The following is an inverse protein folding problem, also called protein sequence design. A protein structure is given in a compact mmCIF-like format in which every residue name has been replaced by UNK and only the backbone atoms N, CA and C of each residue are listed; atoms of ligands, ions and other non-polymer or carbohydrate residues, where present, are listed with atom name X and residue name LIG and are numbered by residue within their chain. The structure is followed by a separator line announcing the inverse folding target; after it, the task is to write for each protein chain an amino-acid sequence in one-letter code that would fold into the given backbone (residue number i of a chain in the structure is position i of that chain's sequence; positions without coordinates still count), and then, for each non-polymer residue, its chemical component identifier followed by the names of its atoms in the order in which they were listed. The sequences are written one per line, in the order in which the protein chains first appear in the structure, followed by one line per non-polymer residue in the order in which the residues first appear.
data_IF_867707101090
#
_entry.id   IF_867707101090
#
_cell.length_a   1.000
_cell.length_b   1.000
_cell.length_c   1.000
_cell.angle_alpha   90.00
_cell.angle_beta   90.00
_cell.angle_gamma   90.00
#
_symmetry.space_group_name_H-M   'P 1'
#
loop_
_entity.id
_entity.type
_entity.pdbx_description
1 polymer ?
#
# COMPACT_ATOMS: atom_id res chain seq x y z
N UNK A 1 31.14 36.29 21.37
CA UNK A 1 31.25 35.40 19.89
C UNK A 1 31.35 33.72 20.16
N UNK A 2 31.25 33.37 21.76
CA UNK A 2 31.07 31.90 22.37
C UNK A 2 29.62 31.69 21.84
N UNK A 3 28.40 32.59 22.28
CA UNK A 3 27.24 32.23 22.06
C UNK A 3 26.61 31.96 20.70
N UNK A 4 26.99 32.89 19.94
CA UNK A 4 26.68 32.53 18.46
C UNK A 4 27.23 31.60 17.60
N UNK A 5 28.41 31.04 18.16
CA UNK A 5 28.86 29.28 17.82
C UNK A 5 27.76 28.27 18.07
N UNK A 6 27.24 28.72 19.38
CA UNK A 6 26.68 28.02 20.22
C UNK A 6 25.21 27.26 19.49
N UNK A 7 24.46 28.68 18.98
CA UNK A 7 23.97 28.76 17.83
C UNK A 7 24.19 28.18 16.81
N UNK A 8 24.95 28.58 16.03
CA UNK A 8 25.32 28.00 15.20
C UNK A 8 25.77 26.10 14.84
N UNK A 9 25.90 25.85 15.91
CA UNK A 9 26.35 24.44 16.46
C UNK A 9 25.02 23.89 16.38
N UNK A 10 24.38 24.17 17.14
CA UNK A 10 22.87 23.72 17.72
C UNK A 10 21.89 24.08 16.18
N UNK A 11 21.62 24.85 15.68
CA UNK A 11 21.22 24.65 14.32
C UNK A 11 21.85 23.61 13.22
N UNK A 12 22.68 23.55 13.36
CA UNK A 12 23.68 22.37 12.24
C UNK A 12 23.40 21.08 12.82
N UNK A 13 23.07 21.05 14.06
CA UNK A 13 23.04 19.64 14.84
C UNK A 13 21.62 18.97 14.26
N UNK A 14 20.63 20.27 14.15
CA UNK A 14 19.32 20.17 13.66
C UNK A 14 18.45 19.65 12.83
N UNK A 15 19.90 20.36 11.81
CA UNK A 15 19.83 19.94 10.50
C UNK A 15 20.09 18.65 9.72
N UNK A 16 21.18 17.98 10.99
CA UNK A 16 21.85 16.80 10.82
C UNK A 16 20.66 15.62 11.04
N UNK A 17 19.19 16.04 11.64
CA UNK A 17 18.43 14.87 12.08
C UNK A 17 17.07 15.10 11.42
N UNK A 18 17.33 15.56 10.01
CA UNK A 18 15.95 15.42 9.47
C UNK A 18 16.34 14.36 8.19
N UNK A 19 17.29 13.95 7.95
CA UNK A 19 17.44 12.86 6.99
C UNK A 19 17.74 11.04 7.04
N UNK A 20 16.79 10.74 8.15
CA UNK A 20 16.15 9.63 8.08
C UNK A 20 14.43 9.68 6.85
N UNK A 21 14.68 9.64 6.37
CA UNK A 21 13.83 10.25 4.55
C UNK A 21 13.63 8.51 5.08
N UNK A 22 12.01 8.18 5.75
CA UNK A 22 11.45 6.71 6.15
C UNK A 22 11.10 6.81 4.81
N UNK A 23 11.85 5.60 3.77
CA UNK A 23 10.99 5.35 2.61
C UNK A 23 9.90 4.86 2.69
N UNK A 24 8.62 5.35 3.57
CA UNK A 24 7.88 4.26 3.71
C UNK A 24 6.52 5.12 2.97
N UNK A 25 5.79 4.79 2.02
CA UNK A 25 4.85 5.66 1.35
C UNK A 25 3.88 6.40 3.18
N UNK A 26 3.80 7.62 2.46
CA UNK A 26 2.71 7.97 3.05
C UNK A 26 1.61 7.71 3.18
N UNK A 27 0.63 7.69 4.76
CA UNK A 27 -0.85 8.21 4.30
C UNK A 27 -1.84 8.81 2.95
N UNK A 28 -2.31 8.34 2.59
CA UNK A 28 -3.31 9.19 0.80
C UNK A 28 -4.20 9.04 1.38
N UNK A 29 -4.85 8.37 2.06
CA UNK A 29 -6.03 8.56 2.23
C UNK A 29 -7.02 9.67 2.47
N UNK A 30 -6.35 10.18 3.39
CA UNK A 30 -6.80 11.65 3.97
C UNK A 30 -6.96 13.05 2.76
N UNK A 31 -6.54 12.52 1.88
CA UNK A 31 -6.64 13.31 0.54
C UNK A 31 -7.70 13.15 -0.24
N UNK A 32 -8.45 11.96 -0.03
CA UNK A 32 -9.54 11.46 -0.86
C UNK A 32 -10.74 11.16 0.25
N UNK A 33 -10.66 11.42 1.45
CA UNK A 33 -11.77 11.49 2.27
C UNK A 33 -12.41 12.34 3.26
N UNK A 34 -11.01 13.54 2.75
CA UNK A 34 -11.18 14.43 4.00
C UNK A 34 -12.52 15.22 4.23
N UNK A 35 -13.54 15.27 3.36
CA UNK A 35 -14.94 15.63 3.99
C UNK A 35 -15.65 14.73 4.17
N UNK A 36 -15.44 13.88 4.92
CA UNK A 36 -15.99 12.54 5.33
C UNK A 36 -15.92 12.67 6.71
N UNK A 37 -17.26 12.51 7.35
CA UNK A 37 -17.24 12.39 9.34
C UNK A 37 -16.64 11.22 9.55
N UNK A 38 -15.72 11.26 10.52
CA UNK A 38 -15.31 9.94 11.32
C UNK A 38 -16.11 9.78 12.10
N UNK A 39 -16.97 8.62 12.25
CA UNK A 39 -17.45 7.45 13.30
C UNK A 39 -16.32 7.06 14.73
N UNK A 40 -16.70 7.36 15.33
CA UNK A 40 -16.24 5.84 16.19
C UNK A 40 -16.18 5.11 16.05
N UNK A 41 -14.93 3.91 16.74
CA UNK A 41 -14.94 2.70 16.18
C UNK A 41 -16.17 1.49 17.15
N UNK A 42 -16.82 2.17 17.99
CA UNK A 42 -17.56 1.54 18.73
C UNK A 42 -18.80 1.76 17.69
N UNK A 43 -19.44 2.91 16.66
CA UNK A 43 -20.07 2.39 15.71
C UNK A 43 -20.29 1.72 14.66
N UNK A 44 -19.14 1.40 14.68
CA UNK A 44 -18.95 0.28 13.47
C UNK A 44 -19.46 -0.90 13.67
N UNK A 45 -18.86 -1.88 15.27
CA UNK A 45 -19.62 -3.09 15.76
C UNK A 45 -20.55 -2.67 16.18
N UNK A 46 -21.83 -1.88 16.12
CA UNK A 46 -23.12 -1.77 16.22
C UNK A 46 -24.16 -1.66 14.65
N UNK A 47 -23.03 -1.90 13.10
CA UNK A 47 -23.86 -1.93 12.39
C UNK A 47 -24.13 -3.42 12.16
N UNK A 48 -25.57 -3.21 11.88
CA UNK A 48 -26.60 -4.59 11.60
C UNK A 48 -25.59 -5.70 11.35
N UNK A 49 -26.16 -6.93 11.91
CA UNK A 49 -25.72 -8.30 11.39
C UNK A 49 -26.08 -8.60 10.64
N UNK A 50 -26.20 -8.02 9.34
CA UNK A 50 -26.04 -8.48 7.88
C UNK A 50 -25.14 -7.90 7.23
N UNK A 51 -24.66 -8.79 5.86
CA UNK A 51 -23.44 -8.08 5.20
C UNK A 51 -24.17 -7.49 4.42
N UNK A 52 -23.06 -5.67 4.75
CA UNK A 52 -23.55 -4.38 3.64
C UNK A 52 -23.11 -4.70 2.34
N UNK A 53 -24.34 -4.30 1.47
CA UNK A 53 -24.05 -4.28 0.05
C UNK A 53 -22.73 -3.52 -0.34
N UNK A 54 -21.81 -3.53 -0.58
CA UNK A 54 -21.21 -2.35 -1.05
C UNK A 54 -20.36 -2.80 -2.35
N UNK A 55 -19.88 -1.42 -3.62
CA UNK A 55 -19.13 -1.44 -4.32
C UNK A 55 -17.36 -1.64 -4.00
N UNK A 56 -16.40 -2.46 -4.69
CA UNK A 56 -15.12 -1.77 -4.17
C UNK A 56 -14.30 -1.26 -5.24
N UNK A 57 -13.62 0.18 -4.56
CA UNK A 57 -13.39 0.74 -6.04
C UNK A 57 -11.64 0.88 -5.69
N UNK A 58 -11.13 0.69 -6.12
CA UNK A 58 -9.07 0.28 -6.63
C UNK A 58 -9.01 1.55 -6.90
N UNK A 59 -7.73 2.47 -6.04
CA UNK A 59 -7.30 3.51 -6.35
C UNK A 59 -6.23 3.76 -6.32
N UNK A 60 -5.12 3.45 -7.94
CA UNK A 60 -3.76 3.56 -8.29
C UNK A 60 -3.55 5.00 -7.86
N UNK A 61 -2.29 5.43 -6.43
CA UNK A 61 -1.67 6.72 -6.38
C UNK A 61 -0.98 6.68 -6.53
N UNK A 62 -0.18 7.42 -7.23
CA UNK A 62 1.33 7.86 -8.02
C UNK A 62 2.16 9.63 -7.43
N UNK A 63 0.29 10.09 -6.71
CA UNK A 63 0.91 11.57 -6.69
C UNK A 63 1.75 11.98 -6.15
N UNK A 64 2.55 11.02 -5.15
CA UNK A 64 3.22 11.99 -4.33
C UNK A 64 4.93 11.73 -4.96
N UNK A 65 5.85 12.90 -4.64
CA UNK A 65 6.89 12.59 -4.87
C UNK A 65 8.13 11.82 -4.45
N UNK A 66 8.69 10.75 -5.26
CA UNK A 66 9.13 9.35 -5.35
C UNK A 66 8.45 8.49 -4.77
N UNK A 67 6.89 8.21 -4.93
CA UNK A 67 5.86 7.06 -5.36
C UNK A 67 6.66 6.47 -6.73
N UNK A 68 6.40 5.09 -6.34
CA UNK A 68 6.91 3.86 -7.14
C UNK A 68 5.86 3.85 -8.22
N UNK A 69 6.29 3.09 -9.55
CA UNK A 69 5.31 2.87 -10.61
C UNK A 69 3.99 2.14 -10.02
N UNK A 70 2.86 2.51 -10.48
CA UNK A 70 1.82 1.48 -10.32
C UNK A 70 2.03 -0.12 -10.46
N UNK A 71 0.97 -0.90 -9.83
CA UNK A 71 1.34 -2.38 -10.11
C UNK A 71 0.86 -2.06 -12.26
N UNK A 72 1.02 -3.16 -12.93
CA UNK A 72 0.21 -3.78 -13.65
C UNK A 72 -1.30 -3.73 -13.35
N UNK A 73 -1.98 -3.41 -14.82
CA UNK A 73 -3.66 -3.75 -15.24
C UNK A 73 -4.01 -5.04 -14.08
N UNK A 74 -3.29 -5.59 -14.94
CA UNK A 74 -3.73 -7.03 -14.43
C UNK A 74 -3.59 -7.56 -12.87
N UNK A 75 -2.32 -7.07 -12.62
CA UNK A 75 -2.27 -7.10 -11.19
C UNK A 75 -3.03 -6.60 -9.97
N UNK A 76 -2.92 -5.57 -10.31
CA UNK A 76 -4.19 -4.65 -9.65
C UNK A 76 -5.59 -5.10 -9.90
N UNK A 77 -5.97 -5.52 -10.98
CA UNK A 77 -7.30 -6.45 -11.04
C UNK A 77 -7.55 -7.49 -10.20
N UNK A 78 -6.34 -8.48 -9.99
CA UNK A 78 -6.23 -9.43 -9.08
C UNK A 78 -5.66 -9.14 -7.57
N UNK A 79 -5.46 -8.17 -7.17
CA UNK A 79 -5.39 -8.02 -6.07
C UNK A 79 -6.84 -7.22 -5.65
N UNK A 80 -7.42 -6.60 -6.20
CA UNK A 80 -9.03 -6.07 -6.08
C UNK A 80 -9.88 -7.23 -5.98
N UNK A 81 -10.03 -8.49 -6.79
CA UNK A 81 -10.53 -9.62 -6.73
C UNK A 81 -10.21 -10.73 -5.39
N UNK A 82 -8.74 -10.60 -5.26
CA UNK A 82 -8.17 -11.29 -3.42
C UNK A 82 -8.86 -10.31 -2.65
N UNK A 83 -8.90 -9.15 -2.81
CA UNK A 83 -9.49 -8.05 -1.48
C UNK A 83 -10.99 -8.06 -1.51
N UNK A 84 -11.70 -8.46 -2.84
CA UNK A 84 -13.18 -8.53 -2.79
C UNK A 84 -13.54 -10.04 -2.13
N UNK A 85 -12.84 -11.75 -1.81
CA UNK A 85 -13.38 -12.24 -1.50
C UNK A 85 -12.55 -12.36 0.06
N UNK A 86 -11.68 -11.68 0.81
CA UNK A 86 -10.65 -11.79 1.44
C UNK A 86 -11.77 -10.54 2.60
N UNK A 87 -12.38 -9.59 2.01
CA UNK A 87 -12.96 -8.71 2.91
C UNK A 87 -14.20 -8.77 3.84
N UNK A 88 -15.02 -9.94 3.00
CA UNK A 88 -16.34 -10.14 3.04
C UNK A 88 -16.34 -11.42 4.36
N UNK A 89 -14.87 -12.14 4.22
CA UNK A 89 -14.39 -12.96 5.31
C UNK A 89 -13.77 -12.37 6.52
N UNK A 90 -13.63 -11.15 6.39
CA UNK A 90 -13.07 -9.92 7.75
C UNK A 90 -13.99 -9.52 8.40
N UNK A 91 -15.28 -8.81 7.63
CA UNK A 91 -15.86 -8.24 8.35
C UNK A 91 -17.76 -8.35 7.18
N UNK A 92 -18.53 -8.03 8.03
CA UNK A 92 -19.80 -8.35 7.27
C UNK A 92 -20.38 -7.16 6.42
N UNK A 93 -19.72 -7.61 5.11
CA UNK A 93 -19.71 -6.92 3.99
C UNK A 93 -19.92 -7.87 2.95
N UNK A 94 -20.57 -7.08 1.91
CA UNK A 94 -21.08 -8.49 0.84
C UNK A 94 -20.28 -7.48 -0.38
N UNK A 95 -19.04 -7.35 -0.80
CA UNK A 95 -18.32 -6.96 -1.88
C UNK A 95 -19.12 -7.25 -3.57
N UNK A 96 -20.08 -6.68 -4.07
CA UNK A 96 -20.40 -7.64 -5.02
C UNK A 96 -19.96 -7.08 -6.52
N UNK A 97 -19.20 -5.82 -6.76
CA UNK A 97 -19.04 -5.29 -7.60
C UNK A 97 -17.40 -4.52 -7.74
N UNK A 98 -16.50 -5.08 -8.34
CA UNK A 98 -15.12 -3.88 -8.40
C UNK A 98 -15.57 -3.01 -9.38
N UNK A 99 -15.57 -1.54 -8.91
CA UNK A 99 -15.98 -0.45 -9.89
C UNK A 99 -14.78 0.42 -10.47
N UNK A 100 -14.38 1.07 -11.21
CA UNK A 100 -13.40 1.62 -12.18
C UNK A 100 -13.18 2.73 -11.30
N UNK A 101 -11.93 3.03 -10.92
CA UNK A 101 -11.64 4.38 -10.18
C UNK A 101 -11.42 5.39 -11.43
N UNK A 102 -12.04 5.20 -12.45
CA UNK A 102 -12.09 6.02 -13.26
C UNK A 102 -12.43 7.99 -13.20
N UNK A 103 -11.56 8.87 -13.16
CA UNK A 103 -11.96 10.05 -12.68
C UNK A 103 -11.85 10.26 -11.15
N UNK A 104 -11.26 9.52 -10.04
CA UNK A 104 -11.58 9.22 -8.75
C UNK A 104 -9.60 9.74 -8.83
N UNK A 105 -9.51 11.07 -7.98
CA UNK A 105 -8.02 11.24 -8.17
C UNK A 105 -8.34 12.28 -6.63
N UNK A 106 -6.97 12.47 -6.00
CA UNK A 106 -6.81 13.47 -4.55
C UNK A 106 -7.50 14.69 -4.66
N UNK A 107 -7.95 15.47 -3.83
CA UNK A 107 -9.06 16.94 -3.66
C UNK A 107 -7.96 17.92 -4.35
N UNK A 108 -6.78 17.92 -4.07
CA UNK A 108 -5.87 18.37 -4.81
C UNK A 108 -6.23 18.98 -6.30
N UNK A 109 -6.89 17.87 -7.50
CA UNK A 109 -7.19 16.94 -8.46
C UNK A 109 -8.71 17.18 -8.91
N UNK A 110 -9.29 16.75 -7.68
CA UNK A 110 -11.12 16.07 -8.23
C UNK A 110 -11.82 17.03 -7.35
N UNK A 111 -13.23 16.20 -7.90
CA UNK A 111 -14.33 17.02 -6.87
C UNK A 111 -14.44 16.20 -5.13
N UNK A 112 -14.64 16.97 -4.68
CA UNK A 112 -14.73 16.26 -3.22
C UNK A 112 -16.14 15.35 -3.03
N UNK A 113 -17.04 15.49 -4.05
CA UNK A 113 -18.62 14.40 -4.26
C UNK A 113 -18.22 13.09 -4.83
N UNK A 114 -16.78 12.55 -5.38
CA UNK A 114 -16.15 11.74 -6.26
C UNK A 114 -17.32 10.81 -6.13
N UNK A 115 -16.52 10.02 -4.85
CA UNK A 115 -17.00 8.62 -4.03
C UNK A 115 -18.53 8.59 -4.35
N UNK A 116 -19.64 9.75 -3.96
CA UNK A 116 -21.05 10.01 -3.55
C UNK A 116 -21.72 9.77 -4.90
N UNK A 117 -21.15 10.19 -5.73
CA UNK A 117 -21.32 10.05 -7.56
C UNK A 117 -21.07 8.94 -7.85
N UNK A 118 -20.05 8.37 -7.81
CA UNK A 118 -19.89 7.29 -8.42
C UNK A 118 -20.84 5.91 -7.74
N UNK A 119 -21.02 6.14 -6.40
CA UNK A 119 -22.04 5.56 -5.75
C UNK A 119 -23.50 5.12 -5.95
N UNK A 120 -23.98 6.67 -6.39
CA UNK A 120 -25.33 7.19 -6.75
C UNK A 120 -25.47 6.35 -8.06
N UNK A 121 -24.68 6.26 -9.15
CA UNK A 121 -24.37 6.17 -10.20
C UNK A 121 -24.85 4.65 -10.26
N UNK A 122 -24.12 3.79 -9.40
CA UNK A 122 -23.74 2.08 -9.52
C UNK A 122 -24.86 1.96 -8.42
N UNK A 123 -26.02 2.86 -8.05
CA UNK A 123 -26.83 2.30 -6.97
C UNK A 123 -26.51 1.68 -5.62
N UNK A 124 -25.61 1.62 -5.02
CA UNK A 124 -24.61 1.33 -3.99
C UNK A 124 -24.82 2.32 -2.58
N UNK A 125 -25.05 2.00 -1.60
CA UNK A 125 -25.39 2.63 -0.09
C UNK A 125 -24.16 3.18 0.42
N UNK A 126 -23.32 1.93 0.47
CA UNK A 126 -21.71 1.79 0.62
C UNK A 126 -20.67 1.14 -0.29
N UNK A 127 -19.67 2.16 0.02
CA UNK A 127 -18.67 1.63 -0.81
C UNK A 127 -17.48 1.48 0.02
N UNK A 128 -16.40 0.47 -0.64
CA UNK A 128 -15.16 -0.09 -0.06
C UNK A 128 -14.41 1.23 -0.84
N UNK A 129 -13.26 1.59 -0.33
CA UNK A 129 -12.51 2.52 -1.20
C UNK A 129 -11.11 1.66 -0.88
N UNK A 130 -9.69 1.08 -1.69
CA UNK A 130 -8.57 0.85 -1.12
C UNK A 130 -7.70 1.95 -2.09
N UNK A 131 -7.06 3.11 -1.10
CA UNK A 131 -5.87 3.13 -2.12
C UNK A 131 -4.46 2.65 -2.21
N UNK A 132 -3.98 2.55 -3.20
CA UNK A 132 -2.83 1.51 -3.59
C UNK A 132 -1.82 2.22 -3.38
N UNK A 133 -0.71 2.64 -2.59
CA UNK A 133 0.44 3.16 -3.08
C UNK A 133 1.85 2.56 -2.71
N UNK A 134 2.67 2.96 -3.29
CA UNK A 134 4.05 2.54 -2.68
C UNK A 134 5.21 3.11 -3.21
N UNK A 135 6.34 3.25 -2.50
CA UNK A 135 7.55 3.56 -2.79
C UNK A 135 8.69 2.51 -2.78
N UNK A 136 9.73 3.39 -3.83
CA UNK A 136 10.75 2.12 -4.19
C UNK A 136 12.40 3.19 -3.93
N UNK A 137 13.22 2.01 -3.55
CA UNK A 137 14.56 2.74 -3.20
C UNK A 137 15.34 1.84 -3.99
N UNK A 138 16.45 2.22 -4.82
CA UNK A 138 17.30 1.20 -5.29
C UNK A 138 18.80 1.72 -5.06
N UNK A 139 19.84 0.72 -4.82
CA UNK A 139 21.35 1.24 -4.40
C UNK A 139 22.05 -0.31 -4.75
N UNK A 140 23.34 0.20 -4.74
CA UNK A 140 24.16 -0.70 -5.29
C UNK A 140 24.40 -1.53 -4.07
N UNK A 141 24.71 -2.60 -4.30
CA UNK A 141 25.25 -3.61 -2.79
C UNK A 141 26.06 -4.87 -3.45
N UNK A 142 26.77 -5.92 -2.93
CA UNK A 142 27.56 -6.71 -2.74
C UNK A 142 26.52 -7.73 -2.56
N UNK A 143 26.20 -8.84 -3.75
CA UNK A 143 25.49 -9.89 -3.63
C UNK A 143 26.14 -11.33 -2.91
N UNK A 144 25.67 -11.90 -2.20
CA UNK A 144 26.09 -13.54 -2.25
C UNK A 144 25.37 -14.01 -2.50
N UNK A 145 25.79 -14.67 -3.61
CA UNK A 145 24.89 -15.44 -4.17
C UNK A 145 25.09 -17.38 -3.75
N UNK A 146 23.53 -17.42 -3.38
CA UNK A 146 23.45 -19.25 -2.69
C UNK A 146 24.82 -19.32 -1.36
N UNK A 147 25.14 -20.89 -1.11
CA UNK A 147 26.17 -21.28 -0.13
C UNK A 147 27.21 -20.88 -0.41
N UNK A 148 27.94 -20.55 -1.86
CA UNK A 148 29.11 -19.74 -2.40
C UNK A 148 29.48 -18.69 -1.82
N UNK A 149 30.96 -18.55 -1.58
CA UNK A 149 31.61 -17.67 -0.94
C UNK A 149 32.05 -16.62 -2.00
N UNK A 150 31.19 -16.85 -2.89
CA UNK A 150 31.68 -15.64 -4.42
C UNK A 150 30.22 -14.60 -3.89
N UNK A 151 30.62 -13.44 -3.78
CA UNK A 151 30.01 -11.90 -3.65
C UNK A 151 29.96 -11.43 -4.43
N UNK A 152 29.10 -10.66 -5.42
CA UNK A 152 29.07 -10.65 -6.82
C UNK A 152 28.32 -8.66 -6.51
N UNK A 153 28.97 -7.89 -7.29
CA UNK A 153 28.26 -6.41 -7.64
C UNK A 153 26.68 -6.92 -8.23
N UNK A 154 26.09 -6.02 -7.57
CA UNK A 154 24.49 -5.46 -8.15
C UNK A 154 24.09 -4.74 -7.80
N UNK A 155 22.58 -4.82 -7.53
CA UNK A 155 21.64 -3.87 -7.24
C UNK A 155 20.87 -4.33 -5.99
N UNK A 156 20.18 -4.05 -4.66
CA UNK A 156 19.19 -4.29 -4.48
C UNK A 156 17.96 -3.27 -4.61
N UNK A 157 16.61 -3.78 -4.71
CA UNK A 157 15.83 -2.80 -4.37
C UNK A 157 14.63 -2.76 -3.55
N UNK A 158 14.50 -2.07 -3.01
CA UNK A 158 13.67 -2.47 -1.84
C UNK A 158 11.91 -2.13 -1.98
N UNK A 159 11.12 -1.80 -1.87
CA UNK A 159 10.02 -1.52 -2.23
C UNK A 159 8.65 -1.71 -0.92
N UNK A 160 8.14 -0.35 -0.60
CA UNK A 160 7.48 -0.30 0.57
C UNK A 160 6.16 -0.05 0.29
N UNK A 161 5.26 -0.99 0.26
CA UNK A 161 3.22 -1.40 -0.11
C UNK A 161 2.92 -0.66 0.95
N UNK A 162 1.78 0.26 0.38
CA UNK A 162 0.75 0.39 1.28
C UNK A 162 -0.60 0.37 0.66
N UNK A 163 -1.60 -0.29 1.50
CA UNK A 163 -2.83 -0.13 1.20
C UNK A 163 -3.67 0.43 2.56
N UNK A 164 -4.48 0.96 2.09
CA UNK A 164 -5.41 2.09 2.88
C UNK A 164 -6.82 1.80 2.38
N UNK A 165 -7.69 1.30 3.02
CA UNK A 165 -9.30 0.60 3.33
C UNK A 165 -9.83 2.12 3.92
N UNK A 166 -10.83 2.08 3.26
CA UNK A 166 -12.01 3.15 3.85
C UNK A 166 -13.68 2.36 3.96
N UNK A 167 -14.80 2.45 4.37
CA UNK A 167 -15.48 1.80 4.11
C UNK A 167 -16.65 3.36 4.27
N UNK A 168 -16.77 3.28 3.15
CA UNK A 168 -18.01 5.05 3.25
C UNK A 168 -19.36 4.44 3.25
N UNK A 169 -20.38 5.40 4.11
CA UNK A 169 -21.89 5.05 4.23
C UNK A 169 -22.23 6.37 3.72
N UNK A 170 -22.54 6.26 2.26
CA UNK A 170 -22.97 7.13 1.08
C UNK A 170 -24.09 8.48 1.66
N UNK A 171 -25.11 7.59 2.47
CA UNK A 171 -26.30 8.23 2.62
C UNK A 171 -25.84 9.11 3.87
N UNK A 172 -25.11 8.81 5.15
CA UNK A 172 -24.77 9.26 6.05
C UNK A 172 -23.14 10.33 5.87
N UNK A 173 -22.34 10.34 4.86
CA UNK A 173 -21.55 10.97 3.99
C UNK A 173 -20.75 10.64 5.07
N UNK A 174 -20.31 9.59 5.59
CA UNK A 174 -19.42 9.38 6.70
C UNK A 174 -18.37 8.19 6.65
N UNK A 175 -17.33 7.97 7.32
CA UNK A 175 -16.16 6.83 7.02
C UNK A 175 -17.06 5.88 8.38
N UNK A 176 -17.21 4.77 8.03
CA UNK A 176 -17.22 3.22 8.79
C UNK A 176 -16.48 2.60 9.24
N UNK A 177 -15.77 2.29 8.73
CA UNK A 177 -14.27 1.50 9.02
C UNK A 177 -13.14 2.24 8.10
N UNK A 178 -12.20 2.34 8.85
CA UNK A 178 -10.49 2.66 8.09
C UNK A 178 -9.61 1.46 8.63
N UNK A 179 -8.90 1.12 7.86
CA UNK A 179 -7.40 0.40 8.04
C UNK A 179 -6.36 0.27 7.54
N UNK A 180 -5.13 -0.36 7.37
CA UNK A 180 -3.86 -0.04 6.75
C UNK A 180 -3.10 -1.25 6.62
N UNK A 181 -3.17 -1.63 5.58
CA UNK A 181 -1.89 -2.63 5.82
C UNK A 181 -1.02 -2.28 4.91
N UNK A 182 0.50 -2.49 5.80
CA UNK A 182 1.56 -2.24 4.74
C UNK A 182 2.49 -3.58 4.16
N UNK A 183 3.16 -3.86 3.63
CA UNK A 183 4.01 -4.81 2.59
C UNK A 183 5.58 -4.46 2.60
N UNK A 184 6.64 -5.19 2.48
CA UNK A 184 7.38 -4.63 2.37
C UNK A 184 8.40 -6.03 1.31
N UNK A 185 9.12 -5.37 0.72
CA UNK A 185 9.54 -6.37 -0.01
C UNK A 185 11.16 -6.49 -0.70
N UNK A 186 11.74 -6.95 -0.95
CA UNK A 186 13.11 -7.11 -1.35
C UNK A 186 14.14 -7.84 -2.56
N UNK A 187 14.12 -6.95 -3.74
CA UNK A 187 14.88 -7.65 -4.77
C UNK A 187 16.57 -7.41 -4.73
N UNK A 188 17.03 -8.76 -5.20
CA UNK A 188 18.28 -8.76 -5.40
C UNK A 188 18.70 -9.09 -6.80
N UNK A 189 19.65 -7.98 -7.64
CA UNK A 189 19.71 -8.22 -8.76
C UNK A 189 21.07 -8.05 -9.29
N UNK A 190 21.92 -9.55 -9.28
CA UNK A 190 23.05 -9.73 -9.75
C UNK A 190 23.32 -8.79 -10.96
N UNK A 191 24.52 -8.00 -11.45
CA UNK A 191 25.17 -7.40 -12.17
C UNK A 191 25.76 -8.16 -13.51
N UNK A 192 26.34 -8.85 -12.79
CA UNK A 192 27.52 -10.20 -13.55
C UNK A 192 26.48 -11.16 -14.77
N UNK A 193 26.94 -10.71 -15.89
CA UNK A 193 26.39 -11.77 -17.08
C UNK A 193 26.27 -13.61 -16.58
N UNK A 194 25.21 -14.09 -16.74
CA UNK A 194 24.72 -15.69 -16.51
C UNK A 194 24.77 -16.29 -15.25
N UNK A 195 23.91 -15.55 -14.27
CA UNK A 195 23.75 -16.00 -13.53
C UNK A 195 22.44 -15.46 -13.12
N UNK A 196 21.65 -15.84 -14.34
CA UNK A 196 19.76 -15.90 -14.65
C UNK A 196 19.57 -17.62 -13.52
N UNK A 197 20.45 -18.43 -13.55
CA UNK A 197 19.40 -19.36 -12.55
C UNK A 197 19.40 -19.46 -11.36
N UNK A 198 19.80 -18.63 -10.67
CA UNK A 198 19.80 -18.09 -9.14
C UNK A 198 19.44 -16.50 -8.76
N UNK A 199 19.23 -15.80 -10.28
CA UNK A 199 18.99 -15.00 -9.62
C UNK A 199 17.62 -14.02 -10.88
N UNK A 200 17.29 -13.21 -10.77
CA UNK A 200 16.95 -12.24 -9.86
C UNK A 200 16.15 -12.85 -8.45
N UNK A 201 16.41 -12.53 -7.14
CA UNK A 201 15.36 -12.88 -5.90
C UNK A 201 14.77 -12.05 -5.01
N UNK A 202 13.39 -12.60 -5.21
CA UNK A 202 12.77 -11.50 -4.34
C UNK A 202 12.66 -12.29 -3.03
N UNK A 203 13.01 -11.30 -1.91
CA UNK A 203 12.48 -11.76 -0.42
C UNK A 203 11.81 -10.76 0.48
N UNK A 204 10.90 -11.48 1.39
CA UNK A 204 10.12 -10.76 2.37
C UNK A 204 10.84 -10.61 3.91
N UNK A 205 11.98 -10.10 3.51
CA UNK A 205 12.68 -10.31 4.80
C UNK A 205 12.04 -9.11 6.00
N UNK A 206 12.82 -9.19 7.12
CA UNK A 206 13.04 -9.79 7.58
C UNK A 206 12.18 -10.82 8.27
N UNK A 207 11.23 -11.08 7.71
CA UNK A 207 9.65 -11.97 8.40
C UNK A 207 9.59 -13.27 7.18
N UNK A 208 10.09 -13.53 5.87
CA UNK A 208 10.66 -14.59 5.80
C UNK A 208 11.75 -14.38 4.45
N UNK A 209 12.61 -15.87 5.02
CA UNK A 209 13.61 -15.80 3.91
C UNK A 209 13.48 -16.72 2.57
N UNK A 210 12.14 -17.29 2.92
CA UNK A 210 12.10 -17.88 1.19
C UNK A 210 12.11 -16.86 0.04
N UNK A 211 12.37 -17.41 -0.81
CA UNK A 211 13.09 -17.20 -2.34
C UNK A 211 11.44 -16.97 -2.97
N UNK A 212 11.70 -15.99 -3.68
CA UNK A 212 10.74 -15.96 -4.92
C UNK A 212 11.23 -15.43 -6.03
N UNK A 213 10.87 -16.28 -7.27
CA UNK A 213 11.87 -15.91 -8.23
C UNK A 213 10.66 -15.52 -9.06
N UNK A 214 11.59 -13.87 -10.11
CA UNK A 214 10.60 -13.97 -11.08
C UNK A 214 10.42 -14.64 -12.26
N UNK A 215 9.45 -14.32 -12.94
CA UNK A 215 9.66 -15.49 -14.39
C UNK A 215 10.69 -14.49 -15.36
N UNK A 216 11.21 -13.66 -14.92
CA UNK A 216 12.10 -12.87 -16.02
C UNK A 216 12.83 -11.89 -15.54
N UNK A 217 13.72 -11.65 -15.42
CA UNK A 217 14.93 -10.79 -15.35
C UNK A 217 14.09 -9.09 -15.36
N UNK A 218 13.87 -8.69 -16.60
CA UNK A 218 13.43 -7.31 -16.91
C UNK A 218 12.10 -7.34 -15.66
N UNK A 219 11.17 -8.28 -15.59
CA UNK A 219 10.21 -8.51 -15.02
C UNK A 219 9.98 -8.83 -13.45
N UNK A 220 11.41 -8.47 -12.92
CA UNK A 220 11.55 -8.59 -11.39
C UNK A 220 11.12 -7.34 -10.73
N UNK A 221 11.03 -6.51 -11.13
CA UNK A 221 10.47 -5.33 -10.44
C UNK A 221 9.51 -5.27 -10.49
N UNK A 222 8.19 -5.70 -11.44
CA UNK A 222 7.06 -5.96 -11.37
C UNK A 222 6.08 -6.89 -10.02
N UNK A 223 7.36 -8.40 -10.53
CA UNK A 223 7.07 -9.32 -9.28
C UNK A 223 6.92 -8.55 -8.20
N UNK A 224 8.30 -7.80 -7.46
CA UNK A 224 8.79 -7.26 -6.63
C UNK A 224 7.68 -6.60 -5.83
N UNK A 225 6.74 -5.42 -6.94
CA UNK A 225 5.26 -4.91 -6.31
C UNK A 225 4.54 -5.85 -6.27
N UNK A 226 4.30 -6.95 -7.08
CA UNK A 226 2.80 -7.47 -6.61
C UNK A 226 3.11 -8.63 -5.18
N UNK A 227 4.23 -8.93 -4.91
CA UNK A 227 4.64 -10.02 -3.49
C UNK A 227 4.29 -9.05 -2.08
N UNK A 228 5.17 -7.37 -2.63
CA UNK A 228 4.65 -6.33 -1.08
C UNK A 228 3.20 -6.08 -1.19
N UNK A 229 2.65 -5.81 -1.88
CA UNK A 229 0.98 -5.61 -2.29
C UNK A 229 0.02 -7.08 -1.64
N UNK A 230 0.46 -8.20 -2.16
CA UNK A 230 0.20 -9.16 -1.53
C UNK A 230 0.27 -9.70 0.16
N UNK A 231 1.77 -8.62 0.56
CA UNK A 231 1.61 -8.80 2.06
C UNK A 231 1.23 -8.12 2.69
N UNK A 232 0.76 -6.76 2.01
CA UNK A 232 0.71 -5.46 2.38
C UNK A 232 -1.34 -5.60 2.68
N UNK A 233 -1.83 -6.54 1.48
CA UNK A 233 -3.64 -7.11 1.89
C UNK A 233 -3.71 -8.20 2.68
N UNK A 234 -3.06 -8.56 2.80
CA UNK A 234 -3.13 -10.04 3.79
C UNK A 234 -2.94 -9.27 5.77
N UNK A 235 -2.01 -8.14 5.73
CA UNK A 235 -2.18 -7.40 7.15
C UNK A 235 -3.01 -6.54 6.58
N UNK A 236 -4.07 -5.66 5.72
CA UNK A 236 -4.68 -5.23 5.86
C UNK A 236 -6.36 -5.70 6.50
N UNK A 237 -6.64 -6.95 5.77
CA UNK A 237 -7.61 -8.05 6.02
C UNK A 237 -7.11 -8.65 7.37
N UNK A 238 -6.35 -8.63 7.64
CA UNK A 238 -6.20 -9.13 9.24
C UNK A 238 -6.47 -7.80 10.31
N UNK A 239 -5.94 -6.55 9.50
CA UNK A 239 -6.22 -5.33 10.92
C UNK A 239 -8.03 -5.23 10.88
N UNK A 240 -8.44 -5.42 10.00
CA UNK A 240 -10.11 -5.23 9.89
C UNK A 240 -10.32 -6.25 10.63
N UNK A 241 -10.36 -7.64 10.46
CA UNK A 241 -10.85 -8.63 11.31
C UNK A 241 -10.68 -8.52 12.62
N UNK A 242 -8.92 -8.08 13.30
CA UNK A 242 -9.20 -7.36 14.79
C UNK A 242 -10.11 -6.16 15.14
N UNK A 243 -9.82 -5.11 14.43
CA UNK A 243 -10.80 -4.03 14.70
C UNK A 243 -12.39 -4.49 15.06
N UNK A 244 -12.89 -5.45 13.80
CA UNK A 244 -14.03 -5.54 14.15
C UNK A 244 -14.21 -6.63 15.11
N UNK A 245 -13.42 -7.42 15.37
CA UNK A 245 -13.55 -8.35 16.63
C UNK A 245 -13.46 -7.20 17.95
N UNK A 246 -12.77 -6.37 17.97
CA UNK A 246 -12.29 -5.39 19.13
C UNK A 246 -11.32 -6.06 20.11
N UNK A 247 -10.47 -6.63 19.08
CA UNK A 247 -9.01 -7.25 19.94
C UNK A 247 -7.63 -6.44 18.90
#
# INVERSE_FOLDING_TARGET
MRRRLIQFSLMLSAVLFVSCASAVPPARIGEYVSSWRQVSSEAFTKIEQRPLQAGLVMVSDTAEPGAAPNLPEEALVRLGESLRRDLGRAIPIAITEILSADGIGPRSQRNVAQFAELGQQRGFDYLAVVVVSSTEQEYPVTLSLGLTTHAQPGFRRDNWSLLEFVLLDLKQHQVVAQAEGRGWATLDRPSAPGIDQWYPAIFLRPQDERRIWPPTYEGAPNTLRVVSFEQAAQRLVLKLRNVWRGV
#
